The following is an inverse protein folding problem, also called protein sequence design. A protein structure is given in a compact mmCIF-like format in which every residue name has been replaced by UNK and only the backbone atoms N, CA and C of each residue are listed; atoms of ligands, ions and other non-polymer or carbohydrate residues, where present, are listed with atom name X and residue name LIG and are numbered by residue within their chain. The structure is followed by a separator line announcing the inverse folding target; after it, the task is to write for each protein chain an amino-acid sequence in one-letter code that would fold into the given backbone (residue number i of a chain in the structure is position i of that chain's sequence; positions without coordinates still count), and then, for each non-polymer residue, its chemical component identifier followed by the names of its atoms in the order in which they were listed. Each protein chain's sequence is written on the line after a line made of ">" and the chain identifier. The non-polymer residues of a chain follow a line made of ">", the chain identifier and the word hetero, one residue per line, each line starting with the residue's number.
data_IF_529807722413
#
_entry.id   IF_529807722413
#
_cell.length_a   1.000
_cell.length_b   1.000
_cell.length_c   1.000
_cell.angle_alpha   90.00
_cell.angle_beta   90.00
_cell.angle_gamma   90.00
#
_symmetry.space_group_name_H-M   'P 1'
#
loop_
_entity.id
_entity.type
_entity.pdbx_description
1 polymer ?
#
# COMPACT_ATOMS: atom_id res chain seq x y z
N UNK A 1 -25.09 5.66 -3.46
CA UNK A 1 -24.80 6.22 -2.33
C UNK A 1 -23.53 6.93 -2.07
N UNK A 2 -23.53 8.38 -1.41
CA UNK A 2 -22.30 9.11 -1.66
C UNK A 2 -21.39 8.33 -1.12
N UNK A 3 -19.65 9.11 -1.94
CA UNK A 3 -18.60 8.92 -1.96
C UNK A 3 -18.76 8.90 0.42
N UNK A 4 -18.85 10.05 0.47
CA UNK A 4 -18.85 9.91 1.84
C UNK A 4 -19.57 9.19 3.06
N UNK A 5 -20.37 8.48 2.87
CA UNK A 5 -21.17 7.52 3.45
C UNK A 5 -20.48 5.90 3.07
N UNK A 6 -19.91 5.82 2.23
CA UNK A 6 -18.87 4.53 1.86
C UNK A 6 -17.98 4.68 2.48
N UNK A 7 -17.17 6.33 2.75
CA UNK A 7 -16.04 6.61 3.37
C UNK A 7 -16.24 6.40 4.94
N UNK A 8 -17.47 6.69 5.84
CA UNK A 8 -17.52 6.31 7.27
C UNK A 8 -17.81 5.01 7.65
N UNK A 9 -18.18 3.81 6.26
CA UNK A 9 -17.80 2.65 6.60
C UNK A 9 -16.21 1.59 6.40
N UNK A 10 -15.45 2.59 6.00
CA UNK A 10 -14.45 2.13 5.36
C UNK A 10 -13.19 1.95 6.45
N UNK A 11 -12.25 1.24 6.24
CA UNK A 11 -10.96 1.42 6.75
C UNK A 11 -10.07 2.52 6.82
N UNK A 12 -10.70 3.90 6.92
CA UNK A 12 -9.84 4.97 6.51
C UNK A 12 -8.27 5.34 7.05
N UNK A 13 -8.37 4.72 8.31
CA UNK A 13 -6.98 4.48 8.83
C UNK A 13 -5.63 4.07 8.29
N UNK A 14 -6.60 2.77 7.52
CA UNK A 14 -5.77 2.01 6.49
C UNK A 14 -5.22 3.07 5.21
N UNK A 15 -6.19 3.68 4.68
CA UNK A 15 -5.92 4.73 3.26
C UNK A 15 -4.67 5.49 3.89
N UNK A 16 -5.26 6.26 4.90
CA UNK A 16 -4.24 7.49 5.27
C UNK A 16 -3.18 6.63 5.29
N UNK A 17 -3.01 5.61 6.18
CA UNK A 17 -1.27 4.71 6.41
C UNK A 17 -0.73 4.63 4.90
N UNK A 18 -1.05 4.03 3.69
CA UNK A 18 -0.88 3.61 2.75
C UNK A 18 -0.24 5.07 1.69
N UNK A 19 -1.01 6.14 1.97
CA UNK A 19 -0.42 7.49 1.63
C UNK A 19 0.58 7.68 2.10
N UNK A 20 1.06 7.59 3.61
CA UNK A 20 2.01 8.07 4.57
C UNK A 20 3.04 7.25 4.07
N UNK A 21 3.03 6.29 4.14
CA UNK A 21 3.84 5.07 4.04
C UNK A 21 4.52 4.40 2.46
N UNK A 22 4.48 5.62 1.90
CA UNK A 22 4.71 6.08 0.41
C UNK A 22 5.82 6.82 0.41
N UNK A 23 7.09 6.21 0.51
CA UNK A 23 8.08 6.76 0.50
C UNK A 23 8.36 8.12 -0.63
N UNK A 24 8.11 8.10 -1.35
CA UNK A 24 8.07 9.73 -2.31
C UNK A 24 6.78 10.47 -2.05
N UNK A 25 5.99 10.26 -1.43
CA UNK A 25 5.26 11.31 -0.98
C UNK A 25 4.97 11.88 0.90
N UNK A 26 5.57 10.91 1.59
CA UNK A 26 6.11 10.75 2.75
C UNK A 26 4.28 11.82 3.72
N UNK A 27 4.72 12.35 4.93
CA UNK A 27 3.97 13.38 5.85
C UNK A 27 3.68 14.47 4.72
N UNK A 28 4.62 15.37 3.81
CA UNK A 28 4.60 16.14 3.52
C UNK A 28 3.01 16.83 2.60
N UNK A 29 2.06 15.44 2.66
CA UNK A 29 0.61 15.91 2.12
C UNK A 29 -0.30 16.25 2.77
N UNK A 30 -0.09 15.82 4.06
CA UNK A 30 -1.32 15.77 5.09
C UNK A 30 -1.30 17.14 6.13
N UNK A 31 -2.49 17.69 6.25
CA UNK A 31 -2.64 19.03 6.90
C UNK A 31 -2.07 18.63 8.54
N UNK A 32 -1.74 19.37 8.78
CA UNK A 32 -1.04 19.12 10.43
C UNK A 32 -2.34 19.86 11.40
N UNK A 33 -2.78 20.09 11.00
CA UNK A 33 -4.08 20.59 11.76
C UNK A 33 -5.45 19.78 12.37
N UNK A 34 -5.16 18.30 11.67
CA UNK A 34 -6.09 17.59 11.40
C UNK A 34 -5.89 15.76 11.68
N UNK A 35 -4.17 15.76 10.86
CA UNK A 35 -3.72 14.77 10.58
C UNK A 35 -1.39 14.89 11.18
N UNK A 36 -2.31 15.37 12.27
CA UNK A 36 -0.43 15.65 13.07
C UNK A 36 -0.14 14.60 13.95
N UNK A 37 1.19 14.78 14.36
CA UNK A 37 2.56 13.42 14.13
C UNK A 37 1.66 12.48 15.16
N UNK A 38 1.33 13.09 16.27
CA UNK A 38 0.85 11.65 17.20
C UNK A 38 -0.25 11.57 16.86
N UNK A 39 -1.47 11.92 15.93
CA UNK A 39 -2.25 11.49 15.16
C UNK A 39 -1.95 10.34 14.54
N UNK A 40 -1.03 10.72 13.82
CA UNK A 40 -0.55 10.17 12.60
C UNK A 40 0.29 8.25 13.05
N UNK A 41 0.93 8.34 14.43
CA UNK A 41 1.89 7.96 15.14
C UNK A 41 0.73 6.86 15.73
N UNK A 42 -0.22 7.27 16.45
CA UNK A 42 -1.55 6.63 17.05
C UNK A 42 -1.98 5.65 16.10
N UNK A 43 -2.48 6.17 14.96
CA UNK A 43 -2.72 5.33 13.72
C UNK A 43 -2.14 4.49 13.00
N UNK A 44 -0.55 4.49 13.38
CA UNK A 44 0.13 3.66 12.73
C UNK A 44 0.47 2.14 13.82
N UNK A 45 0.40 2.96 14.96
CA UNK A 45 0.81 2.00 16.45
C UNK A 45 -0.75 1.12 16.35
N UNK A 46 -1.71 1.66 16.04
CA UNK A 46 -3.36 0.70 16.19
C UNK A 46 -3.10 -0.14 15.16
N UNK A 47 -2.89 -0.10 13.51
CA UNK A 47 -2.60 -0.45 12.75
C UNK A 47 -1.33 -1.85 12.92
N UNK A 48 -0.16 -1.33 13.27
CA UNK A 48 0.46 -2.82 13.80
C UNK A 48 0.08 -3.59 14.74
N UNK A 49 -0.72 -3.07 15.74
CA UNK A 49 -1.35 -4.16 16.82
C UNK A 49 -2.37 -5.31 15.84
N UNK A 50 -2.97 -4.28 15.27
CA UNK A 50 -4.23 -5.19 14.34
C UNK A 50 -3.61 -6.07 13.35
N UNK A 51 -2.70 -5.61 12.46
CA UNK A 51 -2.35 -6.27 11.40
C UNK A 51 -1.20 -7.06 11.47
N UNK A 52 -0.25 -7.34 12.50
CA UNK A 52 1.19 -7.75 12.85
C UNK A 52 0.99 -8.88 14.28
N UNK A 53 -0.28 -8.61 14.65
CA UNK A 53 -0.30 -8.80 16.76
C UNK A 53 0.88 -8.72 16.90
N UNK A 54 1.88 -7.58 16.96
CA UNK A 54 2.88 -7.25 17.49
C UNK A 54 2.54 -6.24 18.29
N UNK A 55 2.62 -6.11 19.88
CA UNK A 55 2.26 -4.90 20.87
C UNK A 55 3.27 -3.99 20.81
N UNK A 56 2.90 -2.82 20.74
CA UNK A 56 4.30 -1.47 20.55
C UNK A 56 3.42 -0.72 21.73
N UNK A 57 2.58 -1.20 22.60
CA UNK A 57 2.42 0.21 23.40
C UNK A 57 3.60 0.77 23.80
N UNK A 58 4.57 0.76 24.30
CA UNK A 58 5.86 1.04 24.88
C UNK A 58 7.15 0.87 24.58
N UNK A 59 7.25 0.65 22.95
CA UNK A 59 8.25 0.27 21.97
C UNK A 59 8.82 1.81 21.92
N UNK A 60 10.15 1.73 22.28
CA UNK A 60 10.84 3.62 21.86
C UNK A 60 11.31 3.65 20.92
N UNK A 61 11.60 2.08 20.08
CA UNK A 61 12.39 2.20 19.07
C UNK A 61 11.65 2.25 18.22
N UNK A 62 10.13 1.87 17.81
CA UNK A 62 9.20 2.17 17.20
C UNK A 62 8.71 3.98 17.19
N UNK A 63 8.73 4.70 18.26
CA UNK A 63 8.31 5.74 18.01
C UNK A 63 9.59 6.59 17.54
N UNK A 64 10.98 5.92 17.55
CA UNK A 64 12.25 6.33 17.28
C UNK A 64 12.10 6.06 15.59
N UNK A 65 11.79 5.26 14.92
CA UNK A 65 11.52 4.76 13.68
C UNK A 65 10.63 5.70 13.21
N UNK A 66 9.59 5.44 13.80
CA UNK A 66 8.37 6.45 12.77
C UNK A 66 8.65 7.71 12.82
N UNK A 67 9.24 8.48 14.09
CA UNK A 67 10.21 9.71 13.81
C UNK A 67 10.88 10.04 12.70
N UNK A 68 11.84 9.02 12.18
CA UNK A 68 12.60 9.11 11.69
C UNK A 68 12.14 8.89 10.11
N UNK A 69 11.53 8.01 9.96
CA UNK A 69 10.80 8.01 8.62
C UNK A 69 9.72 9.11 8.63
N UNK A 70 8.67 9.55 8.90
CA UNK A 70 8.48 10.88 9.06
C UNK A 70 8.75 12.31 8.35
N UNK A 71 10.14 12.44 8.77
CA UNK A 71 11.26 13.38 8.67
C UNK A 71 11.77 13.06 7.67
N UNK A 72 12.06 11.35 7.00
CA UNK A 72 12.43 11.32 5.66
C UNK A 72 14.39 11.41 6.38
N UNK A 73 14.94 10.71 7.30
CA UNK A 73 16.23 11.17 8.17
C UNK A 73 16.62 9.75 8.23
N UNK A 74 18.03 9.64 8.65
CA UNK A 74 18.55 8.41 8.51
C UNK A 74 18.68 7.48 7.62
N UNK A 75 18.35 6.13 8.23
CA UNK A 75 18.02 5.13 7.09
C UNK A 75 16.52 4.94 6.20
N UNK A 76 15.53 6.10 6.21
CA UNK A 76 15.35 6.26 5.77
C UNK A 76 15.15 7.87 4.90
N UNK A 77 16.07 7.98 5.17
CA UNK A 77 15.98 9.14 3.56
C UNK A 77 16.29 9.06 2.35
N UNK A 78 16.14 9.60 1.34
CA UNK A 78 16.05 9.52 -0.04
C UNK A 78 17.19 8.44 -0.42
N UNK A 79 18.47 8.92 -0.09
CA UNK A 79 19.75 8.26 -0.25
C UNK A 79 19.28 6.76 0.14
N UNK A 80 19.47 6.33 1.48
CA UNK A 80 19.47 5.41 2.39
C UNK A 80 18.25 4.17 1.71
N UNK A 81 17.18 4.98 1.51
CA UNK A 81 16.12 4.28 0.85
C UNK A 81 16.42 3.96 -1.10
N UNK A 82 17.21 4.53 -1.64
CA UNK A 82 18.08 4.33 -2.62
C UNK A 82 16.69 5.00 -3.65
N UNK A 83 15.74 5.63 -3.56
CA UNK A 83 14.47 5.69 -4.53
C UNK A 83 14.95 6.63 -5.87
N UNK A 84 16.01 6.78 -5.79
CA UNK A 84 16.39 7.82 -7.04
C UNK A 84 17.05 6.51 -8.08
N UNK A 85 17.25 5.56 -7.62
CA UNK A 85 17.89 4.32 -8.22
C UNK A 85 16.79 3.73 -8.45
N UNK A 86 15.85 3.48 -7.46
CA UNK A 86 14.58 2.83 -8.15
C UNK A 86 13.37 3.53 -8.78
N UNK A 87 13.73 4.98 -9.62
CA UNK A 87 12.80 5.85 -10.12
C UNK A 87 13.72 5.77 -11.34
N UNK A 88 15.58 5.61 -11.59
CA UNK A 88 15.87 5.20 -12.75
C UNK A 88 15.52 3.71 -13.27
N UNK A 89 15.68 3.15 -12.45
CA UNK A 89 15.51 1.21 -13.42
C UNK A 89 13.94 1.50 -14.20
N UNK A 90 12.93 2.51 -13.46
CA UNK A 90 11.48 2.94 -13.68
C UNK A 90 11.96 3.55 -15.89
N UNK A 91 12.25 4.84 -15.09
CA UNK A 91 13.04 5.63 -16.11
C UNK A 91 13.31 5.27 -17.22
N UNK A 92 14.64 4.69 -17.04
CA UNK A 92 15.14 4.04 -18.16
C UNK A 92 14.68 2.72 -19.23
N UNK A 93 13.59 2.15 -18.57
CA UNK A 93 12.88 0.97 -19.62
C UNK A 93 13.69 -0.53 -19.03
N UNK A 94 12.89 -1.48 -18.47
CA UNK A 94 13.89 -2.79 -18.67
C UNK A 94 14.17 -3.06 -19.84
N UNK A 95 15.65 -3.76 -19.86
CA UNK A 95 16.61 -4.11 -21.00
C UNK A 95 16.09 -5.44 -21.85
N UNK A 96 15.08 -5.98 -21.93
CA UNK A 96 13.90 -6.43 -21.90
C UNK A 96 13.15 -6.40 -22.99
N UNK A 97 13.07 -5.20 -23.33
CA UNK A 97 11.97 -4.92 -24.24
C UNK A 97 10.34 -4.76 -23.96
N UNK A 98 10.12 -5.08 -22.84
CA UNK A 98 8.95 -5.15 -22.50
C UNK A 98 8.38 -3.91 -21.94
N UNK A 99 9.23 -3.15 -22.26
CA UNK A 99 8.95 -1.25 -21.63
C UNK A 99 7.96 -1.03 -22.84
N UNK A 100 8.01 -1.36 -24.54
CA UNK A 100 7.24 -0.88 -25.39
C UNK A 100 5.83 -1.51 -25.19
N UNK A 101 6.17 -3.02 -24.62
CA UNK A 101 4.36 -3.66 -24.72
C UNK A 101 3.81 -3.17 -23.58
N UNK A 102 4.26 -2.80 -22.21
CA UNK A 102 3.27 -2.65 -21.55
C UNK A 102 2.77 -1.05 -21.78
N UNK A 103 3.63 0.19 -22.43
CA UNK A 103 2.93 1.26 -22.78
C UNK A 103 1.63 1.23 -24.08
N UNK A 104 2.16 0.38 -25.10
CA UNK A 104 0.97 -0.20 -25.76
C UNK A 104 -0.18 -0.64 -25.15
N UNK A 105 -0.47 -1.70 -24.31
CA UNK A 105 -1.15 -2.10 -23.84
C UNK A 105 -1.57 -0.92 -22.64
N UNK A 106 -1.62 0.22 -22.74
CA UNK A 106 -2.13 1.07 -21.90
C UNK A 106 -1.92 0.87 -20.30
N UNK A 107 -0.86 0.32 -20.05
CA UNK A 107 -0.69 -0.22 -18.36
C UNK A 107 0.22 1.22 -17.88
N UNK A 108 -0.28 1.97 -17.49
CA UNK A 108 0.55 2.80 -16.28
C UNK A 108 1.88 1.93 -15.89
N UNK A 109 2.86 2.42 -16.00
CA UNK A 109 3.77 2.39 -15.18
C UNK A 109 4.18 2.80 -14.07
N UNK A 110 3.90 1.80 -12.78
CA UNK A 110 4.09 2.55 -11.41
C UNK A 110 5.19 1.68 -10.77
N UNK A 111 6.17 2.94 -10.07
CA UNK A 111 7.17 2.46 -9.46
C UNK A 111 6.12 1.73 -8.17
N UNK A 112 7.08 0.19 -8.07
CA UNK A 112 6.91 -0.87 -6.90
C UNK A 112 7.18 -0.08 -6.33
N UNK A 113 6.24 0.67 -5.27
CA UNK A 113 6.69 1.02 -3.91
C UNK A 113 7.01 -0.10 -2.84
N UNK A 114 6.38 -1.87 -2.73
CA UNK A 114 6.58 -2.63 -2.66
C UNK A 114 7.91 -3.38 -2.63
N UNK A 115 8.70 -2.65 -3.94
CA UNK A 115 10.28 -3.42 -3.90
C UNK A 115 10.97 -2.51 -2.80
N UNK A 116 10.77 -1.33 -2.73
CA UNK A 116 11.32 -0.47 -1.84
C UNK A 116 11.22 -0.64 -0.43
N UNK A 117 10.29 -1.04 -0.09
CA UNK A 117 10.26 -1.47 1.48
C UNK A 117 10.96 -3.20 1.71
N UNK A 118 10.64 -4.27 0.55
CA UNK A 118 11.13 -4.88 1.11
C UNK A 118 12.90 -4.51 1.22
N UNK A 119 13.24 -4.48 0.15
CA UNK A 119 14.69 -3.68 0.13
C UNK A 119 15.13 -3.36 1.19
N UNK A 120 14.72 -2.77 2.29
CA UNK A 120 14.51 -2.32 3.58
C UNK A 120 14.51 -3.59 5.03
N UNK A 121 13.86 -4.29 4.53
CA UNK A 121 13.85 -5.56 5.22
C UNK A 121 15.09 -6.14 5.43
N UNK A 122 15.88 -6.46 4.39
CA UNK A 122 17.24 -6.78 4.92
C UNK A 122 18.29 -6.41 5.85
N UNK A 123 17.82 -5.15 5.72
CA UNK A 123 19.11 -3.84 6.69
C UNK A 123 18.34 -4.40 8.15
N UNK A 124 17.40 -4.43 8.27
CA UNK A 124 17.38 -4.27 9.93
C UNK A 124 17.08 -5.11 11.25
N UNK A 125 17.96 -5.35 12.05
CA UNK A 125 17.42 -5.99 13.18
C UNK A 125 16.73 -5.28 14.73
N UNK A 126 16.61 -3.85 14.12
CA UNK A 126 16.19 -3.43 15.14
C UNK A 126 14.52 -3.82 15.11
N UNK A 127 14.06 -3.61 16.70
CA UNK A 127 12.36 -4.34 16.51
C UNK A 127 11.39 -3.20 15.99
N UNK A 128 11.63 -1.87 16.72
CA UNK A 128 10.49 -0.79 16.38
C UNK A 128 10.65 -0.81 14.72
N UNK A 129 12.16 -0.96 13.96
CA UNK A 129 12.10 -0.53 12.23
C UNK A 129 11.25 -1.61 11.88
N UNK A 130 12.38 -2.92 12.23
CA UNK A 130 11.24 -4.06 11.69
C UNK A 130 9.76 -3.99 11.48
N UNK A 131 9.11 -3.39 12.74
CA UNK A 131 7.84 -3.62 12.61
C UNK A 131 6.70 -2.07 11.40
N UNK A 132 8.05 -1.59 11.92
CA UNK A 132 7.29 -0.35 10.42
C UNK A 132 7.52 -0.62 9.09
N UNK A 133 8.44 -1.87 8.97
CA UNK A 133 8.91 -1.97 7.83
C UNK A 133 7.48 -2.82 7.51
N UNK A 134 7.58 -4.14 8.32
CA UNK A 134 6.17 -4.86 8.17
C UNK A 134 4.74 -4.30 8.04
N UNK A 135 5.19 -3.12 8.88
CA UNK A 135 3.22 -2.24 8.77
C UNK A 135 3.12 -2.02 7.17
N UNK A 136 4.16 -1.38 6.27
CA UNK A 136 4.52 -0.83 5.16
C UNK A 136 4.04 -1.81 4.17
N UNK A 137 4.91 -3.00 4.57
CA UNK A 137 4.48 -4.24 3.21
C UNK A 137 2.86 -4.80 3.74
N UNK A 138 2.56 -4.82 4.85
CA UNK A 138 0.98 -5.38 5.02
C UNK A 138 0.05 -4.39 4.32
N UNK A 139 0.31 -2.74 5.04
CA UNK A 139 -0.58 -1.64 4.20
C UNK A 139 -0.61 -1.92 2.52
N UNK A 140 0.75 -1.53 2.04
CA UNK A 140 0.65 -1.57 0.81
C UNK A 140 0.26 -2.41 0.09
N UNK A 141 0.52 -4.09 0.38
CA UNK A 141 -0.13 -4.80 -0.04
C UNK A 141 -1.80 -5.66 0.41
N UNK A 142 -2.27 -4.43 1.00
CA UNK A 142 -3.85 -4.41 0.71
C UNK A 142 -4.46 -3.54 0.49
N UNK A 143 -3.86 -2.63 -0.29
CA UNK A 143 -4.40 -1.29 -0.43
C UNK A 143 -4.25 -1.57 -2.44
N UNK A 144 -3.31 -2.36 -2.98
CA UNK A 144 -3.48 -2.57 -4.39
C UNK A 144 -4.92 -3.51 -4.76
N UNK A 145 -5.36 -4.25 -3.89
CA UNK A 145 -6.23 -5.14 -3.89
C UNK A 145 -7.73 -4.52 -3.63
N UNK A 146 -7.85 -2.97 -3.43
CA UNK A 146 -9.20 -2.54 -3.09
C UNK A 146 -9.63 -1.82 -5.03
N UNK A 147 -8.86 -1.63 -5.63
CA UNK A 147 -8.90 -1.54 -7.00
C UNK A 147 -9.07 -2.81 -7.81
N UNK A 148 -8.88 -4.16 -7.40
CA UNK A 148 -8.66 -5.80 -7.89
C UNK A 148 -10.13 -6.12 -7.60
N UNK A 149 -10.82 -5.70 -6.13
CA UNK A 149 -11.72 -6.24 -5.94
C UNK A 149 -12.92 -5.10 -6.42
N UNK A 150 -12.78 -4.31 -6.20
CA UNK A 150 -13.79 -3.05 -6.78
C UNK A 150 -13.92 -3.38 -8.69
N UNK A 151 -12.76 -4.11 -9.07
CA UNK A 151 -13.12 -4.54 -10.39
C UNK A 151 -14.03 -5.71 -10.24
N UNK A 152 -12.91 -6.92 -9.06
CA UNK A 152 -14.15 -8.38 -9.41
C UNK A 152 -15.64 -8.17 -8.95
N UNK A 153 -15.92 -7.04 -8.00
CA UNK A 153 -17.45 -6.58 -7.63
C UNK A 153 -18.19 -6.29 -8.67
N UNK A 154 -17.53 -4.82 -9.56
CA UNK A 154 -17.91 -4.35 -10.81
C UNK A 154 -18.28 -5.81 -11.97
N UNK A 155 -17.39 -6.61 -11.65
CA UNK A 155 -17.39 -7.69 -12.58
C UNK A 155 -18.90 -9.08 -12.06
N UNK A 156 -18.76 -8.85 -10.70
CA UNK A 156 -19.53 -9.56 -10.36
C UNK A 156 -21.40 -9.08 -10.45
N UNK A 157 -21.04 -7.55 -10.20
CA UNK A 157 -21.87 -6.73 -11.16
C UNK A 157 -22.73 -6.30 -12.41
N UNK A 158 -22.25 -6.33 -13.62
CA UNK A 158 -22.09 -7.12 -14.32
C UNK A 158 -22.84 -8.19 -15.07
N UNK A 159 -22.14 -9.06 -14.51
CA UNK A 159 -22.68 -10.81 -14.67
C UNK A 159 -24.17 -10.90 -13.82
N UNK A 160 -24.22 -10.43 -12.54
CA UNK A 160 -25.70 -10.75 -11.64
C UNK A 160 -26.81 -9.60 -12.00
N UNK A 161 -26.60 -7.92 -12.55
CA UNK A 161 -27.18 -7.06 -12.59
C UNK A 161 -27.81 -6.45 -13.90
N UNK A 162 -27.02 -6.28 -14.84
CA UNK A 162 -26.33 -5.38 -15.96
C UNK A 162 -26.46 -6.16 -17.62
N UNK A 163 -26.10 -7.39 -17.93
CA UNK A 163 -26.26 -8.15 -19.02
C UNK A 163 -27.14 -9.74 -18.35
N UNK A 164 -28.16 -10.15 -19.21
CA UNK A 164 -28.73 -11.24 -18.99
C UNK A 164 -27.59 -12.54 -19.19
N UNK A 165 -27.44 -13.07 -18.18
CA UNK A 165 -26.57 -14.83 -18.34
C UNK A 165 -26.67 -15.16 -16.69
N UNK A 166 -27.54 -15.27 -16.65
CA UNK A 166 -27.92 -15.62 -14.71
C UNK A 166 -27.26 -17.00 -15.05
N UNK A 167 -26.06 -16.85 -14.52
CA UNK A 167 -24.90 -18.35 -14.13
C UNK A 167 -25.59 -18.47 -12.54
N UNK A 168 -25.24 -19.83 -12.31
CA UNK A 168 -25.52 -20.04 -10.90
C UNK A 168 -24.06 -19.72 -10.19
N UNK A 169 -24.07 -19.15 -8.85
CA UNK A 169 -23.08 -18.65 -8.25
C UNK A 169 -21.49 -19.18 -8.21
N UNK A 170 -21.59 -20.87 -8.01
CA UNK A 170 -20.98 -21.25 -8.03
C UNK A 170 -19.85 -21.62 -9.49
N UNK A 171 -20.78 -21.27 -10.66
CA UNK A 171 -19.97 -21.54 -11.78
C UNK A 171 -19.19 -19.82 -11.96
N UNK A 172 -19.57 -18.65 -11.10
CA UNK A 172 -18.97 -17.27 -11.38
C UNK A 172 -17.97 -17.46 -10.35
N UNK A 173 -17.81 -18.32 -9.53
CA UNK A 173 -16.75 -18.93 -8.28
C UNK A 173 -15.90 -18.99 -9.29
N UNK A 174 -16.38 -20.21 -10.39
CA UNK A 174 -15.15 -20.99 -10.58
C UNK A 174 -14.43 -20.15 -11.96
N UNK A 175 -15.18 -19.54 -12.78
CA UNK A 175 -14.66 -18.71 -13.58
C UNK A 175 -13.70 -17.41 -12.87
N UNK A 176 -14.70 -16.91 -12.04
CA UNK A 176 -13.14 -16.06 -11.48
C UNK A 176 -12.10 -16.25 -10.64
N UNK A 177 -11.94 -17.45 -10.55
CA UNK A 177 -10.90 -18.53 -9.80
C UNK A 177 -9.75 -18.94 -10.97
N UNK A 178 -10.35 -19.51 -12.20
CA UNK A 178 -9.42 -19.60 -13.21
C UNK A 178 -8.96 -18.20 -14.31
N UNK A 179 -9.57 -17.42 -13.88
CA UNK A 179 -8.72 -15.87 -14.31
C UNK A 179 -7.76 -15.28 -13.40
N UNK A 180 -7.52 -15.83 -12.17
CA UNK A 180 -6.37 -15.21 -11.00
C UNK A 180 -5.16 -16.05 -11.37
N UNK A 181 -5.39 -17.01 -11.98
CA UNK A 181 -3.87 -18.06 -12.50
C UNK A 181 -3.33 -17.44 -13.76
#
# INVERSE_FOLDING_TARGET
>A
ASIERRWGKTDQELFILAVFLNPYIWAKFFNTDHLSFMTLFHIARRAVLQLTRNNLISDPDFLKAFTDYYHARSDFSKDAMCLDSYAEVYDNGSPDGLTYLLTLYGKSRSIDIMQVWQGQRVRTTVHGRSALIDLALRVLSIVPNSASTECLFSMFGSTHTKHCNRLAPEKVHQASVVRLD
#
